data_IF_447961447537
#
_entry.id   IF_447961447537
#
_cell.length_a   1.000
_cell.length_b   1.000
_cell.length_c   1.000
_cell.angle_alpha   90.00
_cell.angle_beta   90.00
_cell.angle_gamma   90.00
#
_symmetry.space_group_name_H-M   'P 1'
#
loop_
_entity.id
_entity.type
_entity.pdbx_description
1 polymer ?
#
# COMPACT_ATOMS: atom_id res chain seq x y z
N UNK A 1 10.22 -3.79 0.13
CA UNK A 1 9.43 -3.85 -0.55
C UNK A 1 10.17 -4.98 -1.44
N UNK A 2 11.28 -5.45 -1.60
CA UNK A 2 11.94 -6.13 -2.12
C UNK A 2 11.51 -7.36 -1.76
N UNK A 3 11.17 -7.81 -0.15
CA UNK A 3 10.49 -9.06 0.10
C UNK A 3 9.21 -9.47 -0.62
N UNK A 4 8.66 -8.09 -0.59
CA UNK A 4 6.95 -8.36 -1.02
C UNK A 4 7.64 -9.30 -3.01
N UNK A 5 8.06 -8.34 -3.78
CA UNK A 5 8.82 -8.26 -4.86
C UNK A 5 8.92 -9.72 -5.18
N UNK A 6 10.18 -10.59 -4.60
CA UNK A 6 10.47 -11.84 -4.30
C UNK A 6 9.31 -12.69 -4.16
N UNK A 7 8.64 -12.76 -3.19
CA UNK A 7 7.44 -13.47 -2.87
C UNK A 7 6.96 -14.28 -3.85
N UNK A 8 6.44 -12.55 -4.75
CA UNK A 8 5.24 -12.58 -5.83
C UNK A 8 6.27 -13.05 -6.97
N UNK A 9 7.47 -13.28 -7.19
CA UNK A 9 8.36 -13.94 -8.35
C UNK A 9 8.61 -12.74 -9.35
N UNK A 10 8.57 -11.43 -8.63
CA UNK A 10 8.36 -10.24 -9.20
C UNK A 10 10.17 -9.92 -9.11
N UNK A 11 11.02 -10.41 -8.92
CA UNK A 11 12.83 -9.83 -8.81
C UNK A 11 13.39 -8.89 -9.42
N UNK A 12 12.64 -9.09 -10.79
CA UNK A 12 13.61 -8.43 -11.99
C UNK A 12 13.04 -7.07 -11.96
N UNK A 13 11.77 -6.75 -11.23
CA UNK A 13 11.44 -5.09 -11.24
C UNK A 13 12.03 -4.44 -10.15
N UNK A 14 12.80 -5.14 -8.94
CA UNK A 14 13.34 -4.63 -7.39
C UNK A 14 14.37 -3.55 -8.17
N UNK A 15 15.51 -3.33 -8.97
CA UNK A 15 15.95 -2.42 -9.14
C UNK A 15 15.19 -1.31 -9.29
N UNK A 16 13.97 -1.44 -10.21
CA UNK A 16 13.15 -0.18 -10.71
C UNK A 16 12.21 0.66 -9.56
N UNK A 17 11.83 -0.11 -8.53
CA UNK A 17 11.16 -0.37 -7.46
C UNK A 17 12.08 0.53 -6.86
N UNK A 18 13.27 0.43 -6.59
CA UNK A 18 14.51 1.19 -5.69
C UNK A 18 14.62 2.45 -5.87
N UNK A 19 14.79 2.42 -7.54
CA UNK A 19 15.03 3.49 -7.87
C UNK A 19 14.10 4.70 -7.71
N UNK A 20 12.85 4.29 -8.47
CA UNK A 20 11.88 5.24 -7.99
C UNK A 20 11.54 5.00 -6.77
N UNK A 21 12.08 4.77 -5.85
CA UNK A 21 11.87 5.09 -4.27
C UNK A 21 10.30 4.60 -4.20
N UNK A 22 10.08 3.31 -4.60
CA UNK A 22 8.57 2.89 -4.46
C UNK A 22 7.93 2.15 -3.21
N UNK A 23 7.40 2.36 -2.28
CA UNK A 23 7.01 1.83 -0.95
C UNK A 23 5.86 1.33 -1.36
N UNK A 24 5.49 -0.08 -0.22
CA UNK A 24 4.19 -0.30 0.04
C UNK A 24 2.86 0.36 -0.34
N UNK A 25 2.92 1.43 0.19
CA UNK A 25 1.77 2.83 0.81
C UNK A 25 1.64 3.19 -0.55
N UNK A 26 2.67 3.10 -1.47
CA UNK A 26 2.62 3.65 -3.17
C UNK A 26 2.19 2.77 -3.73
N UNK A 27 2.37 1.66 -3.62
CA UNK A 27 1.90 0.47 -4.74
C UNK A 27 0.07 0.72 -4.60
N UNK A 28 -0.02 0.87 -3.64
CA UNK A 28 -2.04 0.96 -3.90
C UNK A 28 -2.24 2.63 -4.12
N UNK A 29 -1.46 3.37 -4.42
CA UNK A 29 -1.92 4.39 -5.34
C UNK A 29 -1.59 5.00 -6.78
N UNK A 30 -0.74 3.65 -7.24
CA UNK A 30 -0.24 3.72 -8.29
C UNK A 30 -1.14 3.59 -9.26
N UNK A 31 -1.94 4.09 -10.23
CA UNK A 31 -2.72 3.47 -11.70
C UNK A 31 -2.37 2.22 -12.28
N UNK A 32 -3.04 1.42 -13.24
CA UNK A 32 -2.77 0.43 -13.90
C UNK A 32 -0.86 0.66 -14.95
N UNK A 33 -1.44 1.95 -15.79
CA UNK A 33 -0.13 2.56 -16.56
C UNK A 33 0.77 2.72 -15.36
N UNK A 34 1.07 3.46 -14.45
CA UNK A 34 2.59 3.91 -13.92
C UNK A 34 2.70 2.12 -13.57
N UNK A 35 2.10 1.23 -12.94
CA UNK A 35 2.46 -0.19 -12.64
C UNK A 35 3.01 -0.95 -14.12
N UNK A 36 2.51 -0.40 -15.04
CA UNK A 36 3.12 -1.13 -16.47
C UNK A 36 4.63 -0.49 -16.50
N UNK A 37 4.84 0.77 -16.40
CA UNK A 37 5.83 1.41 -16.51
C UNK A 37 7.02 1.34 -15.44
N UNK A 38 6.71 0.52 -14.53
CA UNK A 38 7.54 0.17 -13.83
C UNK A 38 8.34 -1.38 -14.11
N UNK A 39 7.43 -1.87 -14.70
CA UNK A 39 7.06 -3.36 -15.15
C UNK A 39 6.75 -4.50 -14.79
N UNK A 40 5.13 -3.92 -14.38
CA UNK A 40 4.81 -5.02 -14.17
C UNK A 40 3.28 -4.79 -15.22
N UNK A 41 3.21 -5.96 -16.26
CA UNK A 41 2.37 -5.81 -17.03
C UNK A 41 1.07 -6.83 -17.04
N UNK A 42 1.05 -7.42 -16.01
CA UNK A 42 -0.10 -8.25 -16.24
C UNK A 42 -0.84 -8.01 -14.81
N UNK A 43 -1.88 -7.50 -14.87
CA UNK A 43 -2.85 -7.12 -14.15
C UNK A 43 -3.28 -8.08 -13.02
N UNK A 44 -2.91 -9.33 -12.64
CA UNK A 44 -3.03 -10.35 -11.64
C UNK A 44 -2.06 -10.21 -11.33
N UNK A 45 -0.91 -9.75 -11.81
CA UNK A 45 0.54 -9.72 -10.72
C UNK A 45 0.19 -8.32 -10.07
N UNK A 46 -0.07 -6.88 -11.14
CA UNK A 46 -0.70 -6.44 -10.16
C UNK A 46 -1.30 -5.49 -9.33
N UNK A 47 -2.71 -6.67 -8.96
CA UNK A 47 -3.80 -6.92 -8.19
C UNK A 47 -2.59 -8.20 -6.86
N UNK A 48 -2.16 -8.52 -7.10
CA UNK A 48 -1.21 -9.45 -6.09
C UNK A 48 -0.46 -8.55 -5.13
N UNK A 49 0.07 -8.06 -5.91
CA UNK A 49 1.30 -6.74 -5.43
C UNK A 49 0.34 -5.91 -4.66
N UNK A 50 -0.57 -5.49 -5.35
CA UNK A 50 -1.32 -4.49 -4.45
C UNK A 50 -2.02 -4.98 -3.07
N UNK A 51 -2.53 -6.54 -3.07
CA UNK A 51 -3.11 -6.82 -2.18
C UNK A 51 -2.19 -7.26 -0.70
N UNK A 52 -0.86 -7.83 -1.45
CA UNK A 52 0.45 -7.94 -0.11
C UNK A 52 1.00 -6.76 0.08
N UNK A 53 1.05 -5.68 -0.86
CA UNK A 53 1.56 -4.02 -0.24
C UNK A 53 0.45 -3.57 0.73
N UNK A 54 -0.91 -4.04 0.78
CA UNK A 54 -1.68 -3.58 1.68
C UNK A 54 -1.74 -4.30 2.97
N UNK A 55 -1.06 -5.77 2.99
CA UNK A 55 -0.67 -6.24 4.39
C UNK A 55 0.68 -5.19 4.98
N UNK A 56 1.25 -4.93 3.88
CA UNK A 56 2.55 -4.42 4.91
C UNK A 56 2.69 -2.45 4.60
N UNK A 57 1.82 -1.90 4.64
CA UNK A 57 1.46 -0.75 4.26
C UNK A 57 1.07 -0.20 6.23
N UNK A 58 2.21 0.66 6.40
CA UNK A 58 2.14 1.00 7.85
C UNK A 58 1.02 1.99 8.32
N UNK A 59 -0.28 2.15 7.62
CA UNK A 59 -1.62 2.65 8.37
C UNK A 59 -2.59 1.50 8.28
N UNK A 60 -2.51 0.20 8.57
CA UNK A 60 -3.43 -0.37 9.29
C UNK A 60 -3.90 0.13 11.02
N UNK A 61 -4.80 1.11 11.00
CA UNK A 61 -5.45 1.23 12.11
C UNK A 61 -5.54 0.13 12.88
N UNK A 62 -4.84 0.34 14.35
CA UNK A 62 -4.49 -1.09 15.24
C UNK A 62 -5.74 -0.90 15.52
N UNK A 63 -6.28 -2.76 15.17
CA UNK A 63 -7.65 -3.03 15.51
C UNK A 63 -7.41 -3.71 17.12
N UNK A 64 -8.21 -2.62 18.10
CA UNK A 64 -8.20 -3.00 19.41
C UNK A 64 -9.00 -3.70 19.68
N UNK A 65 -8.48 -5.19 19.56
CA UNK A 65 -9.59 -6.80 20.01
C UNK A 65 -9.84 -6.91 21.06
N UNK A 66 -9.65 -5.43 22.70
CA UNK A 66 -10.43 -6.01 23.49
C UNK A 66 -12.09 -5.48 23.57
N UNK A 67 -12.52 -5.43 22.59
CA UNK A 67 -14.38 -5.33 22.78
C UNK A 67 -14.67 -5.67 21.51
N UNK A 68 -15.38 -7.09 22.42
CA UNK A 68 -16.75 -7.92 20.98
C UNK A 68 -18.06 -7.15 20.66
N UNK A 69 -17.14 -6.24 19.29
CA UNK A 69 -18.16 -5.27 18.93
C UNK A 69 -17.41 -4.68 17.64
N UNK A 70 -18.35 -3.78 17.13
CA UNK A 70 -17.70 -3.02 15.87
C UNK A 70 -16.15 -2.46 15.65
N UNK A 71 -15.63 -2.40 14.72
CA UNK A 71 -14.21 -2.24 14.94
C UNK A 71 -14.10 -1.14 15.39
N UNK A 72 -12.99 -0.30 16.03
CA UNK A 72 -13.11 0.80 16.44
C UNK A 72 -11.75 1.15 16.24
N UNK A 73 -11.34 2.10 15.42
CA UNK A 73 -10.63 2.72 14.98
C UNK A 73 -9.83 3.76 15.67
N UNK A 74 -8.76 3.80 16.12
CA UNK A 74 -7.99 5.16 16.80
C UNK A 74 -7.47 5.70 16.08
N UNK A 75 -8.42 6.57 15.45
CA UNK A 75 -7.57 7.41 14.25
C UNK A 75 -7.14 8.98 15.06
N UNK A 76 -6.26 9.35 15.31
CA UNK A 76 -5.95 11.21 16.03
C UNK A 76 -6.62 11.50 15.36
N UNK A 77 -6.97 12.82 16.69
CA UNK A 77 -7.67 14.09 15.94
C UNK A 77 -6.97 14.94 14.89
N UNK A 78 -6.03 14.81 15.29
CA UNK A 78 -5.11 15.54 13.99
C UNK A 78 -5.10 15.19 12.64
N UNK A 79 -5.33 13.87 12.29
CA UNK A 79 -5.55 13.42 10.94
C UNK A 79 -6.83 13.49 10.65
N UNK A 80 -7.61 13.78 11.33
CA UNK A 80 -9.18 14.30 10.83
C UNK A 80 -8.63 16.04 10.37
N UNK A 81 -8.65 16.71 11.73
CA UNK A 81 -8.30 17.96 11.21
C UNK A 81 -8.04 18.07 10.13
N UNK A 82 -6.46 18.01 9.98
CA UNK A 82 -5.81 17.95 8.24
C UNK A 82 -6.36 17.27 7.28
N UNK A 83 -7.27 16.35 7.22
CA UNK A 83 -8.21 15.98 6.31
C UNK A 83 -9.12 16.97 5.85
N UNK A 84 -10.11 17.75 6.85
CA UNK A 84 -11.04 18.33 6.88
C UNK A 84 -10.40 19.64 5.74
N UNK A 85 -9.53 19.99 6.52
CA UNK A 85 -8.89 21.49 5.84
C UNK A 85 -8.06 21.09 4.33
N UNK A 86 -7.82 20.17 3.74
CA UNK A 86 -7.62 19.99 2.60
C UNK A 86 -8.58 19.40 1.66
N UNK A 87 -10.05 19.50 1.72
CA UNK A 87 -11.10 19.66 1.08
C UNK A 87 -11.83 20.75 0.82
N UNK A 88 -11.13 22.07 1.45
CA UNK A 88 -11.44 23.51 0.98
C UNK A 88 -10.45 24.29 0.81
#
# INVERSE_FOLDING_TARGET
MNEILNKLGLSGVCETFEREKITPDIVSKLSAHEMEMLGISNRTDMMRLRIESNKHGCFKPSKDASLGGAPQFNIPKTVLENLVEKWF
#
